data_IF_060906324237
#
_entry.id   IF_060906324237
#
_cell.length_a   1.000
_cell.length_b   1.000
_cell.length_c   1.000
_cell.angle_alpha   90.00
_cell.angle_beta   90.00
_cell.angle_gamma   90.00
#
_symmetry.space_group_name_H-M   'P 1'
#
loop_
_entity.id
_entity.type
_entity.pdbx_description
1 polymer ?
#
# COMPACT_ATOMS: atom_id res chain seq x y z
N UNK A 1 -14.38 19.11 -43.11
CA UNK A 1 -14.71 19.25 -41.77
C UNK A 1 -15.25 18.24 -40.82
N UNK A 2 -14.37 16.92 -40.88
CA UNK A 2 -14.39 15.81 -40.32
C UNK A 2 -15.19 16.22 -38.44
N UNK A 3 -16.15 15.04 -38.33
CA UNK A 3 -16.53 15.12 -36.80
C UNK A 3 -15.22 13.81 -36.11
N UNK A 4 -14.09 14.44 -35.46
CA UNK A 4 -13.54 13.58 -34.29
C UNK A 4 -14.29 12.59 -33.98
N UNK A 5 -13.94 10.86 -34.22
CA UNK A 5 -14.26 9.82 -33.84
C UNK A 5 -13.94 9.70 -32.27
N UNK A 6 -14.83 10.18 -31.24
CA UNK A 6 -14.58 9.93 -30.16
C UNK A 6 -15.03 8.53 -29.88
N UNK A 7 -13.66 7.62 -30.21
CA UNK A 7 -13.34 6.29 -29.89
C UNK A 7 -13.40 6.27 -28.35
N UNK A 8 -14.38 5.35 -27.87
CA UNK A 8 -14.36 5.16 -26.32
C UNK A 8 -13.49 4.04 -25.91
N UNK A 9 -12.54 4.42 -26.40
CA UNK A 9 -11.13 3.35 -25.79
C UNK A 9 -11.83 2.71 -24.12
N UNK A 10 -12.18 1.13 -24.70
CA UNK A 10 -12.05 0.60 -23.17
C UNK A 10 -11.16 0.71 -21.94
N UNK A 11 -11.17 1.40 -21.39
CA UNK A 11 -9.82 1.80 -20.44
C UNK A 11 -8.87 0.64 -19.93
N UNK A 12 -8.01 -0.19 -20.76
CA UNK A 12 -7.19 -1.55 -20.54
C UNK A 12 -6.81 -1.47 -18.99
N UNK A 13 -7.15 -0.24 -17.91
CA UNK A 13 -6.36 -0.01 -16.44
C UNK A 13 -7.57 -0.14 -15.66
N UNK A 14 -8.63 0.05 -15.65
CA UNK A 14 -9.74 -0.30 -15.06
C UNK A 14 -9.85 -1.71 -14.57
N UNK A 15 -10.01 -1.33 -13.08
CA UNK A 15 -10.29 -2.88 -12.16
C UNK A 15 -11.50 -3.41 -12.57
N UNK A 16 -11.48 -4.77 -12.62
CA UNK A 16 -12.05 -6.27 -13.00
C UNK A 16 -13.09 -6.03 -11.95
N UNK A 17 -14.83 -6.48 -12.59
CA UNK A 17 -15.84 -6.10 -11.15
C UNK A 17 -15.93 -7.10 -10.42
N UNK A 18 -15.12 -8.37 -10.54
CA UNK A 18 -15.12 -9.85 -9.77
C UNK A 18 -13.89 -10.59 -9.12
N UNK A 19 -13.73 -9.42 -8.59
CA UNK A 19 -11.89 -10.14 -7.85
C UNK A 19 -12.51 -10.92 -7.22
N UNK A 20 -11.27 -11.87 -6.64
CA UNK A 20 -11.24 -13.00 -5.45
C UNK A 20 -11.30 -12.31 -4.74
N UNK A 21 -11.95 -12.65 -3.33
CA UNK A 21 -11.93 -12.50 -2.33
C UNK A 21 -11.18 -12.35 -0.93
N UNK A 22 -10.81 -11.49 -0.67
CA UNK A 22 -9.50 -11.50 0.57
C UNK A 22 -10.21 -11.49 1.94
N UNK A 23 -9.44 -12.30 2.81
CA UNK A 23 -10.19 -12.77 4.63
C UNK A 23 -10.24 -10.74 4.94
N UNK A 24 -9.25 -10.23 4.81
CA UNK A 24 -9.77 -8.51 4.98
C UNK A 24 -11.05 -7.92 4.92
N UNK A 25 -11.80 -8.37 3.78
CA UNK A 25 -13.14 -8.10 3.57
C UNK A 25 -14.25 -9.23 4.28
N UNK A 26 -13.73 -9.63 4.98
CA UNK A 26 -14.86 -10.90 5.60
C UNK A 26 -16.07 -10.53 6.57
N UNK A 27 -15.42 -8.82 7.57
CA UNK A 27 -16.61 -7.69 7.84
C UNK A 27 -16.22 -6.58 6.99
N UNK A 28 -17.80 -6.71 6.66
CA UNK A 28 -18.02 -5.01 5.67
C UNK A 28 -18.07 -4.05 6.90
N UNK A 29 -17.85 -2.51 6.72
CA UNK A 29 -18.45 -1.60 7.12
C UNK A 29 -19.50 -1.29 6.28
N UNK A 30 -20.85 -0.51 6.78
CA UNK A 30 -21.30 0.20 6.13
C UNK A 30 -21.07 0.83 5.14
N UNK A 31 -20.16 1.86 4.79
CA UNK A 31 -18.98 2.48 3.90
C UNK A 31 -18.62 1.66 2.86
N UNK A 32 -18.74 0.48 2.80
CA UNK A 32 -18.58 -0.66 1.83
C UNK A 32 -18.86 -0.53 0.28
N UNK A 33 -19.92 -0.19 -0.13
CA UNK A 33 -20.92 0.16 -1.21
C UNK A 33 -21.63 1.14 -1.01
N UNK A 34 -21.16 2.27 -0.23
CA UNK A 34 -21.92 3.90 0.05
C UNK A 34 -22.05 4.53 -0.97
N UNK A 35 -22.78 5.25 -1.27
CA UNK A 35 -23.26 6.69 -2.31
C UNK A 35 -24.05 7.91 -1.18
N UNK A 36 -23.17 8.41 -1.15
CA UNK A 36 -23.70 10.04 -0.32
C UNK A 36 -25.09 10.75 -0.97
N UNK A 37 -24.46 10.26 -2.14
CA UNK A 37 -25.98 11.13 -3.16
C UNK A 37 -26.22 10.15 -4.17
N UNK A 38 -27.64 10.59 -4.73
CA UNK A 38 -28.26 9.65 -5.65
C UNK A 38 -27.34 10.49 -6.70
N UNK A 39 -27.30 11.02 -7.41
CA UNK A 39 -26.74 11.93 -8.56
C UNK A 39 -25.34 12.31 -8.13
N UNK A 40 -24.10 12.44 -8.66
CA UNK A 40 -23.23 12.82 -9.03
C UNK A 40 -23.42 14.19 -8.69
N UNK A 41 -22.69 15.24 -7.83
CA UNK A 41 -22.47 16.80 -8.05
C UNK A 41 -21.96 17.03 -9.37
N UNK A 42 -22.42 18.12 -9.95
CA UNK A 42 -22.05 18.79 -10.94
C UNK A 42 -20.70 19.79 -10.81
N UNK A 43 -20.04 20.10 -9.88
CA UNK A 43 -18.94 20.41 -9.69
C UNK A 43 -18.89 20.19 -8.35
N UNK A 44 -17.25 20.20 -8.03
CA UNK A 44 -16.66 19.74 -6.74
C UNK A 44 -15.45 20.68 -6.39
N UNK A 45 -14.82 21.08 -5.26
CA UNK A 45 -13.63 21.62 -5.06
C UNK A 45 -12.37 20.86 -5.48
N UNK A 46 -12.65 19.69 -4.35
CA UNK A 46 -11.32 18.57 -4.96
C UNK A 46 -12.14 17.15 -4.90
N UNK A 47 -11.66 16.61 -6.21
CA UNK A 47 -11.67 15.45 -6.78
C UNK A 47 -10.63 14.19 -6.22
N UNK A 48 -11.16 13.15 -5.84
CA UNK A 48 -9.97 11.99 -4.89
C UNK A 48 -10.66 10.71 -6.12
N UNK A 49 -9.70 10.38 -6.48
CA UNK A 49 -9.68 9.29 -7.38
C UNK A 49 -9.14 7.89 -6.88
N UNK A 50 -9.93 6.81 -6.57
CA UNK A 50 -9.33 5.94 -5.37
C UNK A 50 -9.66 6.08 -3.99
N UNK A 51 -10.20 5.26 -3.32
CA UNK A 51 -10.72 4.82 -1.91
C UNK A 51 -10.46 3.49 -1.49
N UNK A 52 -8.87 3.43 -1.93
CA UNK A 52 -7.94 3.05 -0.75
C UNK A 52 -7.03 3.75 0.30
N UNK A 53 -6.35 3.48 0.90
CA UNK A 53 -5.66 3.77 1.86
C UNK A 53 -4.92 5.28 1.20
N UNK A 54 -4.73 5.31 0.17
CA UNK A 54 -3.88 6.83 -0.48
C UNK A 54 -5.26 7.85 0.17
N UNK A 55 -5.74 7.62 -0.77
CA UNK A 55 -7.32 8.60 -1.24
C UNK A 55 -7.89 8.86 0.19
N UNK A 56 -7.91 7.76 1.08
CA UNK A 56 -8.73 7.92 2.50
C UNK A 56 -7.81 8.96 3.19
N UNK A 57 -6.61 8.73 3.25
CA UNK A 57 -5.72 9.34 4.13
C UNK A 57 -5.48 10.90 3.60
N UNK A 58 -5.49 11.21 2.03
CA UNK A 58 -5.70 12.10 1.68
C UNK A 58 -6.90 13.35 2.12
N UNK A 59 -8.02 12.54 2.02
CA UNK A 59 -9.31 13.36 2.17
C UNK A 59 -9.33 13.45 4.09
N UNK A 60 -9.11 12.36 5.12
CA UNK A 60 -8.84 12.56 6.31
C UNK A 60 -8.01 13.69 6.40
N UNK A 61 -6.67 13.86 5.96
CA UNK A 61 -5.53 14.82 6.31
C UNK A 61 -6.18 16.47 5.86
N UNK A 62 -7.22 16.75 4.55
CA UNK A 62 -7.43 17.56 4.43
C UNK A 62 -8.88 18.29 5.30
N UNK A 63 -9.45 17.40 6.09
CA UNK A 63 -10.70 17.77 7.10
C UNK A 63 -9.73 17.40 8.24
N UNK A 64 -8.83 17.37 8.39
CA UNK A 64 -8.28 17.78 9.85
C UNK A 64 -8.76 19.82 10.09
N UNK A 65 -8.62 20.11 11.07
CA UNK A 65 -9.04 21.21 12.14
C UNK A 65 -7.47 21.85 12.03
N UNK A 66 -6.74 21.46 11.89
CA UNK A 66 -5.28 22.46 11.31
C UNK A 66 -4.72 21.96 10.40
N UNK A 67 -5.82 21.90 9.41
CA UNK A 67 -5.43 22.02 7.79
C UNK A 67 -6.18 23.17 7.87
N UNK A 68 -6.52 23.73 8.02
CA UNK A 68 -7.50 25.02 7.79
C UNK A 68 -6.91 26.00 8.61
N UNK A 69 -6.16 25.70 9.24
CA UNK A 69 -4.93 26.70 10.35
C UNK A 69 -4.45 28.12 9.61
N UNK A 70 -5.52 29.17 9.53
CA UNK A 70 -5.06 30.45 8.38
C UNK A 70 -6.43 31.57 8.43
N UNK A 71 -7.31 30.90 8.90
CA UNK A 71 -8.78 31.63 9.01
C UNK A 71 -10.08 30.85 8.57
N UNK A 72 -11.16 30.98 8.59
CA UNK A 72 -12.24 31.10 8.43
C UNK A 72 -12.85 30.50 6.96
N UNK A 73 -11.95 29.72 6.52
CA UNK A 73 -12.61 28.84 5.59
C UNK A 73 -13.07 27.94 5.43
N UNK A 74 -14.76 27.50 4.88
CA UNK A 74 -15.23 26.21 5.22
C UNK A 74 -14.38 25.49 4.48
N UNK A 75 -14.19 23.85 5.31
CA UNK A 75 -13.65 23.20 4.63
C UNK A 75 -14.01 22.68 3.61
N UNK A 76 -13.23 22.41 2.35
CA UNK A 76 -13.83 22.15 0.78
C UNK A 76 -14.52 21.01 1.10
N UNK A 77 -15.34 20.91 -0.31
CA UNK A 77 -16.17 20.42 -0.54
C UNK A 77 -15.39 18.90 -1.61
N UNK A 78 -15.27 17.72 -1.26
CA UNK A 78 -14.72 16.77 -1.79
C UNK A 78 -15.37 15.70 -1.90
N UNK A 79 -15.22 15.08 -3.63
CA UNK A 79 -15.67 14.06 -4.23
C UNK A 79 -14.73 13.33 -3.93
N UNK A 80 -14.90 11.35 -3.47
CA UNK A 80 -14.35 10.80 -3.27
C UNK A 80 -14.81 9.54 -4.18
N UNK A 81 -14.52 9.03 -5.08
CA UNK A 81 -15.00 8.06 -6.28
C UNK A 81 -13.64 7.10 -6.22
N UNK A 82 -14.63 5.87 -6.19
CA UNK A 82 -13.83 4.71 -5.75
C UNK A 82 -14.77 3.63 -6.80
N UNK A 83 -14.00 3.11 -8.16
CA UNK A 83 -14.44 2.11 -9.05
C UNK A 83 -15.24 1.11 -8.44
N UNK A 84 -15.05 0.45 -7.65
CA UNK A 84 -15.39 -0.84 -7.00
C UNK A 84 -16.29 -0.01 -5.48
N UNK A 85 -15.55 -1.18 -4.76
CA UNK A 85 -16.01 -1.05 -2.95
C UNK A 85 -14.94 -0.14 -2.39
N UNK A 86 -14.91 0.46 -1.60
CA UNK A 86 -14.04 1.33 -0.47
C UNK A 86 -13.03 0.13 -0.53
N UNK A 87 -11.58 0.60 -0.40
CA UNK A 87 -10.54 -0.45 0.08
C UNK A 87 -10.84 -2.02 -0.52
N UNK A 88 -10.95 -1.95 -1.64
CA UNK A 88 -11.57 -3.37 -2.37
C UNK A 88 -10.17 -3.84 -3.12
N UNK A 89 -9.19 -2.41 -3.65
CA UNK A 89 -7.98 -3.11 -4.09
C UNK A 89 -6.96 -2.80 -3.33
N UNK A 90 -5.64 -2.79 -3.77
CA UNK A 90 -4.37 -3.76 -2.97
C UNK A 90 -4.51 -3.02 -1.44
N UNK A 91 -5.00 -1.95 -1.10
CA UNK A 91 -4.90 -2.00 0.49
C UNK A 91 -6.19 -3.28 1.07
N UNK A 92 -6.97 -3.57 0.65
CA UNK A 92 -7.84 -4.75 1.23
C UNK A 92 -7.52 -6.03 1.03
N UNK A 93 -5.86 -6.01 0.88
CA UNK A 93 -5.69 -7.13 -0.26
C UNK A 93 -4.16 -7.47 0.74
N UNK A 94 -3.40 -6.68 0.87
CA UNK A 94 -2.18 -6.51 1.80
C UNK A 94 -1.59 -7.61 2.48
N UNK A 95 -0.40 -7.77 3.11
CA UNK A 95 -0.50 -8.64 4.19
C UNK A 95 -0.84 -8.16 5.84
N UNK A 96 -1.38 -6.61 5.82
CA UNK A 96 -1.69 -5.98 6.80
C UNK A 96 -0.68 -5.51 8.67
N UNK A 97 0.69 -5.35 7.83
CA UNK A 97 1.73 -5.36 8.48
C UNK A 97 2.33 -3.91 8.00
N UNK A 98 2.97 -3.43 8.78
CA UNK A 98 4.13 -1.76 8.60
C UNK A 98 5.10 -2.36 9.09
N UNK A 99 5.83 -1.80 8.02
CA UNK A 99 7.78 -2.14 8.29
C UNK A 99 8.87 -1.48 7.56
N UNK A 100 10.00 -1.16 7.81
CA UNK A 100 11.39 -0.95 6.92
C UNK A 100 12.15 -2.15 6.82
N UNK A 101 11.83 -3.44 6.10
CA UNK A 101 12.98 -4.44 6.09
C UNK A 101 14.10 -4.02 6.54
N UNK A 102 14.59 -4.95 7.39
CA UNK A 102 16.46 -4.49 6.82
C UNK A 102 16.99 -4.65 6.09
N UNK A 103 16.99 -5.99 5.48
CA UNK A 103 17.41 -5.84 4.04
C UNK A 103 17.34 -5.18 2.90
N UNK A 104 16.09 -4.82 3.00
CA UNK A 104 15.97 -3.66 1.85
C UNK A 104 16.62 -2.07 2.26
N UNK A 105 16.59 -2.20 3.41
CA UNK A 105 17.03 -0.85 4.12
C UNK A 105 19.05 -0.65 3.91
N UNK A 106 19.40 -2.43 4.01
CA UNK A 106 21.23 -1.98 3.36
C UNK A 106 21.21 -2.24 2.48
N UNK A 107 20.69 -2.80 1.07
CA UNK A 107 20.43 -2.73 -0.27
C UNK A 107 20.26 -1.31 -0.73
N UNK A 108 19.46 -0.09 -0.34
CA UNK A 108 18.99 1.02 -0.30
C UNK A 108 19.93 1.98 0.01
N UNK A 109 20.79 2.00 0.84
CA UNK A 109 22.38 2.55 1.41
C UNK A 109 23.26 1.88 0.64
N UNK A 110 23.80 0.59 0.23
CA UNK A 110 24.41 0.19 -0.87
C UNK A 110 24.10 1.18 -2.26
N UNK A 111 23.32 0.95 -2.44
CA UNK A 111 22.68 1.59 -4.45
C UNK A 111 22.78 2.92 -3.95
N UNK A 112 21.98 3.72 -2.93
CA UNK A 112 21.38 5.10 -3.28
C UNK A 112 22.61 5.85 -2.49
N UNK A 113 23.33 5.13 -1.33
CA UNK A 113 24.01 5.86 -0.55
C UNK A 113 23.37 5.86 1.08
N UNK A 114 24.04 6.01 2.47
CA UNK A 114 23.53 6.01 3.39
C UNK A 114 22.46 6.98 3.99
N UNK A 115 22.67 8.37 3.41
CA UNK A 115 21.49 9.42 3.60
C UNK A 115 20.57 8.85 3.51
N UNK A 116 20.11 8.92 1.51
CA UNK A 116 18.91 8.33 1.19
C UNK A 116 18.29 7.20 2.28
N UNK A 117 18.88 6.28 2.04
CA UNK A 117 18.33 5.10 3.20
C UNK A 117 17.78 5.38 4.40
N UNK A 118 18.90 6.15 5.29
CA UNK A 118 18.31 6.90 6.52
C UNK A 118 17.22 7.55 6.26
N UNK A 119 16.89 8.70 5.34
CA UNK A 119 15.49 8.92 5.01
C UNK A 119 14.34 8.43 4.73
N UNK A 120 14.71 7.78 4.16
CA UNK A 120 13.69 6.17 3.49
C UNK A 120 13.13 5.57 5.12
N UNK A 121 14.42 5.31 5.90
CA UNK A 121 14.05 4.57 7.01
C UNK A 121 12.90 5.18 8.07
N UNK A 122 13.54 6.08 8.51
CA UNK A 122 13.02 7.40 9.17
C UNK A 122 11.53 7.69 8.99
N UNK A 123 11.30 8.00 7.63
CA UNK A 123 9.99 8.26 7.62
C UNK A 123 9.12 6.92 7.17
N UNK A 124 9.45 5.62 6.59
CA UNK A 124 9.13 4.74 7.41
C UNK A 124 8.58 4.40 8.91
N UNK A 125 9.45 4.50 9.81
CA UNK A 125 9.59 4.43 11.34
C UNK A 125 8.59 5.53 11.82
N UNK A 126 8.30 6.91 11.45
CA UNK A 126 7.45 7.86 11.49
C UNK A 126 6.07 7.90 10.99
N UNK A 127 5.95 6.75 10.14
CA UNK A 127 4.69 6.09 9.94
C UNK A 127 4.23 5.22 11.00
N UNK A 128 5.11 4.70 11.70
CA UNK A 128 4.22 3.92 12.63
C UNK A 128 3.76 4.34 13.65
N UNK A 129 4.55 5.34 13.94
CA UNK A 129 3.51 6.44 14.96
C UNK A 129 2.63 7.25 14.65
N UNK A 130 2.81 7.68 13.46
CA UNK A 130 1.60 8.46 12.54
C UNK A 130 0.32 7.26 12.65
N UNK A 131 0.06 6.15 12.42
CA UNK A 131 -0.81 4.82 12.60
C UNK A 131 -1.25 4.80 13.86
N UNK A 132 -0.34 4.49 14.51
CA UNK A 132 -0.53 4.75 15.79
C UNK A 132 -1.56 5.89 16.46
N UNK A 133 -1.12 7.23 16.73
CA UNK A 133 -2.04 8.57 17.06
C UNK A 133 -2.92 8.67 16.09
N UNK A 134 -2.92 8.33 15.06
CA UNK A 134 -4.34 8.14 14.15
C UNK A 134 -5.37 7.46 14.92
N UNK A 135 -5.04 5.51 15.29
CA UNK A 135 -6.00 5.22 15.89
C UNK A 135 -5.93 5.40 17.12
N UNK A 136 -5.69 5.83 18.30
CA UNK A 136 -5.85 6.76 19.36
C UNK A 136 -6.92 7.50 19.18
N UNK A 137 -6.72 8.77 18.43
CA UNK A 137 -7.22 9.72 17.96
C UNK A 137 -9.11 9.76 17.90
N UNK A 138 -8.97 8.82 16.39
CA UNK A 138 -10.33 8.17 16.30
C UNK A 138 -10.66 7.28 16.69
N UNK A 139 -9.72 6.47 17.78
CA UNK A 139 -10.38 5.25 18.50
C UNK A 139 -10.95 4.59 17.33
N UNK A 140 -10.24 3.89 16.49
CA UNK A 140 -10.24 2.95 15.12
C UNK A 140 -10.28 1.57 15.98
N UNK A 141 -11.19 0.94 15.94
CA UNK A 141 -11.11 -0.57 16.39
C UNK A 141 -10.53 -1.04 14.92
N UNK A 142 -9.14 -1.66 14.96
CA UNK A 142 -8.62 -2.28 13.52
C UNK A 142 -7.46 -2.79 14.03
N UNK A 143 -7.30 -3.61 15.29
CA UNK A 143 -6.65 -4.30 15.81
C UNK A 143 -4.94 -4.30 15.53
N UNK A 144 -4.82 -2.78 15.61
CA UNK A 144 -3.58 -2.23 15.67
C UNK A 144 -2.76 -2.78 16.77
N UNK A 145 -1.60 -3.16 15.99
CA UNK A 145 -0.69 -3.76 17.65
C UNK A 145 0.77 -3.25 16.93
N UNK A 146 1.51 -2.63 17.93
CA UNK A 146 2.74 -1.86 17.87
C UNK A 146 3.54 -3.22 18.00
N UNK A 147 4.29 -3.83 17.27
CA UNK A 147 5.18 -4.96 16.94
C UNK A 147 6.38 -4.66 16.46
N UNK A 148 7.49 -5.90 16.28
CA UNK A 148 8.86 -6.20 15.71
C UNK A 148 8.43 -7.08 14.37
N UNK A 149 9.80 -6.53 13.32
CA UNK A 149 9.40 -7.84 12.49
C UNK A 149 10.53 -8.63 12.39
N UNK A 150 11.13 -9.64 12.16
CA UNK A 150 11.77 -10.98 11.77
C UNK A 150 12.02 -10.78 10.43
N UNK A 151 13.15 -10.36 9.70
CA UNK A 151 13.77 -10.43 8.08
C UNK A 151 14.52 -11.94 8.17
N UNK A 152 14.16 -13.02 7.99
CA UNK A 152 14.71 -14.51 8.50
C UNK A 152 15.18 -15.20 7.12
N UNK A 153 16.14 -15.56 6.96
CA UNK A 153 17.14 -16.25 6.21
C UNK A 153 17.52 -17.54 6.37
N UNK A 154 17.27 -18.42 5.24
CA UNK A 154 17.50 -19.92 5.35
C UNK A 154 18.54 -20.14 4.77
N UNK A 155 19.48 -19.24 3.80
CA UNK A 155 20.20 -20.12 3.26
C UNK A 155 21.93 -19.46 3.94
N UNK A 156 22.96 -20.52 4.35
CA UNK A 156 23.70 -19.85 4.45
C UNK A 156 24.91 -18.92 3.69
N UNK A 157 24.24 -18.23 2.36
CA UNK A 157 25.01 -17.50 1.73
C UNK A 157 24.53 -16.07 1.93
N UNK A 158 22.88 -16.45 2.09
CA UNK A 158 22.17 -14.72 2.39
C UNK A 158 22.24 -14.19 3.74
N UNK A 159 22.57 -15.29 4.40
CA UNK A 159 23.11 -14.78 6.13
C UNK A 159 24.12 -14.57 6.27
N UNK A 160 24.97 -15.14 5.80
CA UNK A 160 26.67 -14.76 5.07
C UNK A 160 26.77 -13.11 5.24
N UNK A 161 25.96 -12.90 3.70
CA UNK A 161 26.13 -11.30 2.97
C UNK A 161 25.29 -10.45 3.79
N UNK A 162 23.97 -10.86 4.49
CA UNK A 162 23.33 -9.79 5.41
C UNK A 162 24.30 -10.11 6.78
N UNK A 163 25.22 -10.40 6.86
CA UNK A 163 25.73 -9.98 8.71
C UNK A 163 27.37 -9.35 7.61
N UNK A 164 27.93 -9.97 6.59
CA UNK A 164 29.21 -9.10 6.10
C UNK A 164 28.34 -7.18 5.84
N UNK A 165 27.13 -6.93 5.24
CA UNK A 165 26.41 -6.08 5.14
C UNK A 165 26.38 -4.93 6.11
N UNK A 166 25.95 -5.69 7.27
CA UNK A 166 25.54 -5.37 8.79
C UNK A 166 26.31 -4.75 9.12
N UNK A 167 27.76 -5.43 9.19
CA UNK A 167 29.18 -5.28 10.18
C UNK A 167 29.62 -3.77 9.48
N UNK A 168 29.76 -3.81 8.03
CA UNK A 168 29.83 -2.52 7.18
C UNK A 168 28.92 -1.22 7.90
N UNK A 169 27.77 -1.03 7.74
CA UNK A 169 26.91 0.12 8.10
C UNK A 169 27.18 0.05 9.25
N UNK A 170 27.28 -0.77 10.07
CA UNK A 170 27.27 -0.80 11.98
C UNK A 170 28.40 0.08 12.15
N UNK A 171 29.75 -0.10 11.21
CA UNK A 171 30.54 -0.07 11.36
C UNK A 171 30.79 1.96 10.99
N UNK A 172 29.90 2.24 10.36
CA UNK A 172 29.84 3.23 9.87
C UNK A 172 29.12 4.02 11.05
N UNK A 173 28.10 3.96 12.07
CA UNK A 173 27.31 4.30 13.11
C UNK A 173 26.36 4.88 12.66
N UNK A 174 25.69 4.52 11.78
CA UNK A 174 24.44 5.01 10.71
C UNK A 174 23.15 4.82 11.96
N UNK A 175 22.81 5.77 11.96
CA UNK A 175 21.58 6.16 13.12
C UNK A 175 20.57 4.99 13.54
N UNK A 176 19.83 4.63 11.77
CA UNK A 176 19.27 3.53 11.75
C UNK A 176 19.47 2.40 11.88
N UNK A 177 20.60 2.05 12.07
CA UNK A 177 21.14 0.57 12.59
C UNK A 177 20.54 0.78 14.53
N UNK A 178 20.23 1.55 14.94
CA UNK A 178 20.10 1.42 16.51
C UNK A 178 19.34 0.46 16.91
N UNK A 179 17.80 1.20 16.25
CA UNK A 179 16.35 0.17 16.85
C UNK A 179 16.29 -1.84 16.20
N UNK A 180 17.81 -1.55 15.59
CA UNK A 180 17.43 -3.48 14.87
C UNK A 180 18.52 -4.26 15.69
N UNK A 181 18.17 -5.57 15.62
CA UNK A 181 18.91 -6.56 15.88
C UNK A 181 19.92 -7.70 15.23
N UNK A 182 20.47 -8.26 15.35
CA UNK A 182 21.24 -8.94 14.13
C UNK A 182 20.90 -10.56 14.75
N UNK A 183 20.62 -11.79 14.73
CA UNK A 183 20.74 -13.04 15.49
C UNK A 183 21.42 -13.45 14.19
N UNK A 184 22.70 -14.24 14.72
CA UNK A 184 23.44 -15.22 14.17
C UNK A 184 22.52 -16.81 14.06
N UNK A 185 23.39 -18.20 13.86
CA UNK A 185 22.60 -18.97 13.39
C UNK A 185 22.36 -19.90 14.06
N UNK A 186 23.11 -19.48 15.62
CA UNK A 186 23.32 -20.25 17.02
C UNK A 186 21.57 -19.55 17.51
N UNK A 187 21.25 -18.85 17.14
CA UNK A 187 19.91 -17.97 18.00
C UNK A 187 18.84 -18.03 17.29
N UNK A 188 19.01 -17.66 15.60
CA UNK A 188 18.11 -17.53 14.77
C UNK A 188 16.47 -18.39 14.91
N UNK A 189 16.66 -19.83 14.25
CA UNK A 189 15.71 -20.44 14.94
C UNK A 189 15.32 -20.39 16.25
N UNK A 190 15.97 -20.54 17.08
CA UNK A 190 15.10 -20.53 18.49
C UNK A 190 14.29 -19.26 19.14
N UNK A 191 14.89 -18.15 18.50
CA UNK A 191 14.23 -16.57 18.74
C UNK A 191 13.11 -16.46 17.82
N UNK A 192 13.20 -16.80 16.63
CA UNK A 192 12.26 -16.38 15.28
C UNK A 192 11.48 -17.43 15.76
N UNK A 193 11.74 -18.71 15.57
CA UNK A 193 10.27 -19.66 15.48
C UNK A 193 10.28 -20.42 14.33
N UNK A 194 11.17 -20.06 13.12
CA UNK A 194 11.54 -20.26 11.81
C UNK A 194 12.45 -21.39 11.80
N UNK A 195 11.79 -22.49 11.58
CA UNK A 195 12.75 -23.61 11.31
C UNK A 195 13.96 -23.35 10.32
N UNK A 196 14.91 -24.32 10.19
CA UNK A 196 16.23 -24.24 9.59
C UNK A 196 16.74 -22.37 9.57
N UNK A 197 16.38 -21.62 10.15
CA UNK A 197 16.73 -20.03 10.25
C UNK A 197 18.21 -19.78 10.57
N UNK A 198 19.09 -19.30 9.41
CA UNK A 198 20.19 -19.09 9.81
C UNK A 198 21.26 -17.88 10.16
N UNK A 199 19.90 -17.03 9.87
CA UNK A 199 20.24 -15.65 10.22
C UNK A 199 18.98 -15.24 10.76
N UNK A 200 18.76 -14.25 11.52
CA UNK A 200 17.35 -12.78 11.79
C UNK A 200 17.59 -11.40 11.95
N UNK A 201 16.96 -10.50 11.54
CA UNK A 201 17.61 -9.26 11.56
C UNK A 201 15.92 -9.02 12.33
N UNK A 202 16.15 -8.04 13.04
CA UNK A 202 14.91 -7.39 13.63
C UNK A 202 14.55 -6.27 13.64
N UNK A 203 13.43 -5.59 13.48
CA UNK A 203 13.02 -4.16 13.00
C UNK A 203 11.99 -3.77 13.66
N UNK A 204 11.43 -2.21 14.12
CA UNK A 204 10.45 -2.14 14.55
C UNK A 204 9.51 -2.43 13.50
N UNK A 205 8.27 -2.71 14.30
CA UNK A 205 6.56 -2.61 13.21
C UNK A 205 5.75 -2.52 13.47
N UNK A 206 4.56 -2.26 12.77
CA UNK A 206 3.22 -2.43 13.46
C UNK A 206 2.05 -3.61 12.95
N UNK A 207 1.19 -3.52 12.87
CA UNK A 207 -0.07 -4.72 12.31
C UNK A 207 -1.27 -4.13 12.54
N UNK A 208 -1.80 -4.40 11.72
CA UNK A 208 -3.50 -3.89 12.02
C UNK A 208 -4.00 -4.50 10.66
N UNK A 209 -5.44 -4.03 10.88
CA UNK A 209 -6.59 -4.83 9.70
C UNK A 209 -6.93 -3.26 8.73
N UNK A 210 -6.06 -3.75 7.85
CA UNK A 210 -6.06 -2.50 6.96
C UNK A 210 -7.44 -1.74 6.56
N UNK A 211 -8.73 -2.96 5.88
CA UNK A 211 -9.72 -2.74 5.79
C UNK A 211 -10.36 -1.68 6.63
N UNK A 212 -10.56 -2.30 8.13
CA UNK A 212 -10.54 -2.08 8.98
C UNK A 212 -10.34 -0.16 9.68
N UNK A 213 -9.60 -0.38 9.18
CA UNK A 213 -8.50 1.18 9.75
C UNK A 213 -8.61 1.91 8.41
N UNK A 214 -9.20 1.93 7.12
CA UNK A 214 -9.31 2.42 6.07
C UNK A 214 -11.06 2.84 6.28
N UNK A 215 -11.65 2.11 6.16
CA UNK A 215 -13.31 2.33 6.49
C UNK A 215 -13.77 3.04 7.51
N UNK A 216 -12.97 2.69 8.62
CA UNK A 216 -13.48 3.69 10.31
C UNK A 216 -12.56 5.04 9.91
N UNK A 217 -11.43 5.07 9.33
CA UNK A 217 -11.03 6.48 9.55
C UNK A 217 -12.13 7.45 8.15
N UNK A 218 -12.33 6.55 7.59
CA UNK A 218 -13.30 7.47 6.32
C UNK A 218 -14.61 7.84 6.91
N UNK A 219 -15.31 7.14 7.57
CA UNK A 219 -16.10 7.39 8.22
C UNK A 219 -15.69 8.75 9.67
N UNK A 220 -15.00 8.48 9.98
CA UNK A 220 -14.89 9.68 10.97
C UNK A 220 -14.52 10.93 9.93
N UNK A 221 -13.86 10.92 8.81
CA UNK A 221 -13.21 11.92 8.29
C UNK A 221 -15.10 12.55 6.99
N UNK A 222 -15.81 12.07 7.04
CA UNK A 222 -17.27 11.91 6.56
C UNK A 222 -18.08 12.79 7.90
N UNK A 223 -18.31 12.39 9.17
CA UNK A 223 -18.64 13.00 10.46
C UNK A 223 -18.08 14.34 10.68
N UNK A 224 -16.81 14.36 10.45
CA UNK A 224 -15.79 15.91 10.55
C UNK A 224 -16.46 16.43 9.05
N UNK A 225 -16.34 16.27 7.98
CA UNK A 225 -16.33 17.00 6.83
C UNK A 225 -17.39 16.76 6.00
N UNK A 226 -19.14 16.88 6.65
CA UNK A 226 -20.14 16.69 5.92
C UNK A 226 -20.49 17.39 4.39
N UNK A 227 -19.62 18.01 3.90
CA UNK A 227 -19.46 17.93 2.57
C UNK A 227 -18.45 17.44 1.67
N UNK A 228 -17.83 16.18 2.26
CA UNK A 228 -17.14 15.09 1.76
C UNK A 228 -18.51 14.15 1.14
N UNK A 229 -18.38 13.62 -0.11
CA UNK A 229 -19.33 12.92 -0.81
C UNK A 229 -18.58 11.73 -1.85
N UNK A 230 -18.90 10.69 -0.89
CA UNK A 230 -18.21 9.04 -1.49
C UNK A 230 -19.15 9.07 -2.35
N UNK A 231 -18.49 8.37 -3.30
CA UNK A 231 -19.48 7.09 -4.58
C UNK A 231 -18.68 6.04 -4.78
N UNK A 232 -19.17 5.33 -4.54
CA UNK A 232 -18.38 3.71 -4.64
C UNK A 232 -18.69 3.67 -5.97
N UNK A 233 -18.62 2.04 -6.42
CA UNK A 233 -18.84 1.56 -7.98
C UNK A 233 -19.26 2.74 -9.13
N UNK A 234 -18.61 3.65 -8.83
CA UNK A 234 -18.18 4.55 -10.23
C UNK A 234 -16.88 5.14 -10.73
N UNK A 235 -16.40 3.92 -11.26
CA UNK A 235 -15.27 3.98 -12.10
C UNK A 235 -14.90 5.16 -12.89
N UNK A 236 -13.98 5.96 -12.41
CA UNK A 236 -13.50 7.17 -13.83
C UNK A 236 -13.03 6.09 -15.38
N UNK A 237 -13.96 6.94 -16.15
CA UNK A 237 -13.25 6.32 -17.71
C UNK A 237 -12.53 7.22 -18.35
N UNK A 238 -12.40 8.64 -18.21
CA UNK A 238 -11.63 9.28 -18.64
C UNK A 238 -11.53 10.59 -17.86
N UNK A 239 -10.63 11.57 -18.02
CA UNK A 239 -9.93 12.81 -17.95
C UNK A 239 -9.63 13.67 -18.73
N UNK A 240 -10.85 14.80 -18.64
CA UNK A 240 -10.24 15.94 -19.72
C UNK A 240 -9.60 17.35 -18.51
N UNK A 241 -8.67 17.66 -19.10
CA UNK A 241 -7.58 18.80 -18.75
C UNK A 241 -8.05 20.39 -19.34
N UNK A 242 -7.90 21.22 -19.03
CA UNK A 242 -8.07 22.32 -19.79
C UNK A 242 -7.75 23.28 -18.34
N UNK A 243 -6.37 23.92 -18.97
CA UNK A 243 -5.85 25.41 -18.43
C UNK A 243 -5.84 26.29 -18.21
N UNK A 244 -7.40 26.53 -19.10
CA UNK A 244 -8.39 27.41 -19.10
C UNK A 244 -9.59 27.41 -19.29
N UNK A 245 -10.31 27.49 -18.15
CA UNK A 245 -11.82 27.46 -18.29
C UNK A 245 -12.47 28.73 -18.69
N UNK A 246 -13.63 28.70 -18.53
CA UNK A 246 -14.50 29.83 -18.71
C UNK A 246 -14.02 31.26 -17.61
N UNK A 247 -13.71 30.66 -16.07
CA UNK A 247 -13.50 31.87 -15.65
C UNK A 247 -11.70 32.02 -15.34
N UNK A 248 -11.01 31.17 -16.57
CA UNK A 248 -9.74 31.25 -16.65
C UNK A 248 -8.68 30.68 -15.51
N UNK A 249 -8.88 29.66 -14.87
CA UNK A 249 -8.39 29.48 -13.62
C UNK A 249 -8.37 27.57 -14.79
N UNK A 250 -7.26 26.67 -13.99
CA UNK A 250 -7.26 25.18 -14.58
C UNK A 250 -8.89 24.60 -13.72
N UNK A 251 -9.41 23.77 -14.88
CA UNK A 251 -10.45 23.21 -14.47
C UNK A 251 -10.14 21.28 -15.33
N UNK A 252 -10.70 20.35 -14.19
CA UNK A 252 -10.55 18.61 -15.27
C UNK A 252 -12.15 18.54 -15.01
N UNK A 253 -12.67 18.12 -15.79
CA UNK A 253 -13.56 17.33 -16.16
C UNK A 253 -13.56 15.40 -15.63
N UNK A 254 -14.16 15.18 -15.02
CA UNK A 254 -13.98 13.49 -14.74
C UNK A 254 -15.34 12.85 -14.98
N UNK A 255 -15.00 11.96 -16.05
CA UNK A 255 -15.61 11.54 -16.94
C UNK A 255 -16.30 10.11 -16.01
N UNK A 256 -17.30 9.16 -15.49
CA UNK A 256 -17.53 8.15 -15.33
C UNK A 256 -19.31 7.70 -15.83
N UNK A 257 -19.54 6.44 -15.68
CA UNK A 257 -20.87 6.03 -16.60
C UNK A 257 -21.57 6.91 -15.69
N UNK A 258 -21.95 7.29 -14.74
CA UNK A 258 -23.07 8.06 -14.32
C UNK A 258 -23.52 9.19 -14.22
N UNK A 259 -22.08 10.06 -15.27
CA UNK A 259 -22.23 11.03 -15.43
C UNK A 259 -20.63 12.19 -15.49
N UNK A 260 -20.72 13.30 -15.87
CA UNK A 260 -19.71 14.06 -15.73
C UNK A 260 -19.61 15.14 -14.28
N UNK A 261 -18.17 15.18 -13.96
CA UNK A 261 -17.96 16.05 -12.76
C UNK A 261 -16.82 17.55 -13.07
N UNK A 262 -16.99 18.33 -12.94
CA UNK A 262 -16.04 19.07 -12.87
C UNK A 262 -15.36 19.72 -11.41
N UNK A 263 -13.80 19.43 -11.77
CA UNK A 263 -13.29 19.79 -10.28
C UNK A 263 -12.39 20.72 -10.83
N UNK A 264 -11.90 21.28 -9.64
CA UNK A 264 -10.62 22.59 -9.55
C UNK A 264 -9.00 21.68 -9.01
N UNK A 265 -9.52 20.73 -8.17
CA UNK A 265 -8.08 20.15 -7.73
C UNK A 265 -8.74 18.65 -8.13
N UNK A 266 -7.94 18.15 -8.78
CA UNK A 266 -8.05 16.47 -9.12
C UNK A 266 -6.58 15.75 -7.80
N UNK A 267 -6.56 14.86 -6.90
CA UNK A 267 -5.75 13.78 -6.57
C UNK A 267 -6.19 12.47 -6.85
N UNK A 268 -4.94 11.58 -7.65
CA UNK A 268 -4.74 10.21 -8.74
C UNK A 268 -4.39 9.41 -7.34
N UNK A 269 -5.24 8.70 -6.57
CA UNK A 269 -4.69 7.81 -5.60
C UNK A 269 -4.57 6.32 -5.97
N UNK A 270 -4.72 6.13 -7.56
CA UNK A 270 -5.13 5.31 -8.45
C UNK A 270 -4.13 3.80 -8.31
N UNK A 271 -2.73 3.88 -7.68
CA UNK A 271 -1.68 3.01 -7.70
C UNK A 271 -1.73 2.29 -9.06
N UNK A 272 -1.81 1.24 -9.15
CA UNK A 272 -1.34 0.39 -10.55
C UNK A 272 -2.38 0.86 -11.64
N UNK A 273 -3.60 1.68 -11.23
CA UNK A 273 -4.66 1.88 -12.23
C UNK A 273 -4.18 3.09 -12.94
N UNK A 274 -3.32 3.84 -12.24
CA UNK A 274 -2.97 4.72 -12.56
C UNK A 274 -2.70 5.51 -14.50
N UNK A 275 -2.01 4.69 -15.09
CA UNK A 275 -1.73 4.92 -16.19
C UNK A 275 -2.83 4.75 -17.05
N UNK A 276 -4.17 4.72 -16.82
CA UNK A 276 -5.56 4.59 -17.61
C UNK A 276 -6.44 5.68 -17.39
N UNK A 277 -5.36 6.66 -16.52
CA UNK A 277 -6.23 8.21 -16.73
C UNK A 277 -5.07 8.90 -16.80
N UNK A 278 -3.72 8.73 -16.50
CA UNK A 278 -2.55 10.31 -16.36
C UNK A 278 -1.79 8.57 -17.32
N UNK A 279 -1.49 8.70 -18.94
CA UNK A 279 -1.24 8.27 -20.18
C UNK A 279 0.17 8.26 -19.88
N UNK A 280 1.11 9.60 -19.70
CA UNK A 280 2.51 9.75 -19.32
C UNK A 280 2.32 9.23 -18.34
N UNK A 281 1.71 8.54 -17.16
CA UNK A 281 2.65 7.29 -16.63
C UNK A 281 2.60 5.92 -16.98
N UNK A 282 2.35 5.41 -18.18
CA UNK A 282 2.38 4.04 -18.62
C UNK A 282 4.02 4.08 -19.36
N UNK A 283 3.97 2.55 -18.83
CA UNK A 283 5.54 1.84 -18.54
C UNK A 283 6.04 2.24 -17.15
N UNK A 284 5.75 3.67 -16.51
CA UNK A 284 6.23 4.22 -15.29
C UNK A 284 6.13 3.74 -14.11
N UNK A 285 4.52 3.39 -13.96
CA UNK A 285 3.76 2.56 -12.91
C UNK A 285 3.22 1.50 -13.67
N UNK A 286 3.98 0.44 -13.60
CA UNK A 286 3.42 -0.77 -14.11
C UNK A 286 2.71 -1.52 -12.87
N UNK A 287 0.98 -2.13 -13.02
CA UNK A 287 0.41 -2.71 -12.43
C UNK A 287 0.94 -4.24 -12.32
N UNK A 288 0.76 -4.78 -11.31
CA UNK A 288 1.47 -6.22 -11.02
C UNK A 288 0.73 -6.95 -9.80
N UNK A 289 0.50 -8.17 -10.09
CA UNK A 289 -0.48 -9.25 -9.82
C UNK A 289 0.35 -9.87 -8.40
N UNK A 290 -0.28 -10.23 -7.44
CA UNK A 290 0.49 -10.51 -6.17
C UNK A 290 -0.75 -11.45 -5.34
N UNK A 291 -0.03 -12.60 -4.73
CA UNK A 291 -0.76 -13.65 -3.74
C UNK A 291 -0.71 -13.48 -2.33
N UNK A 292 -1.68 -13.94 -1.55
CA UNK A 292 -1.77 -14.38 -0.22
C UNK A 292 -3.14 -15.16 0.53
N UNK A 293 -2.36 -15.71 1.28
CA UNK A 293 -3.48 -16.60 1.80
C UNK A 293 -3.58 -16.17 3.20
N UNK A 294 -5.19 -16.49 4.09
CA UNK A 294 -5.18 -16.79 5.19
C UNK A 294 -5.53 -18.50 5.65
N UNK A 295 -4.44 -18.33 6.74
CA UNK A 295 -4.62 -19.83 7.44
C UNK A 295 -4.77 -19.74 9.04
N UNK A 296 -6.14 -20.25 9.07
CA UNK A 296 -6.56 -20.86 10.40
C UNK A 296 -5.86 -22.32 11.46
N UNK A 297 -5.45 -21.89 12.55
CA UNK A 297 -5.42 -22.84 13.06
C UNK A 297 -6.78 -24.04 13.49
N UNK A 298 -6.42 -25.19 13.68
CA UNK A 298 -7.40 -26.26 14.07
C UNK A 298 -8.10 -25.53 15.15
N UNK A 299 -9.27 -25.40 15.50
CA UNK A 299 -10.11 -25.25 17.19
C UNK A 299 -10.04 -26.40 18.15
N UNK A 300 -10.00 -27.68 17.17
CA UNK A 300 -9.92 -28.70 17.58
C UNK A 300 -8.56 -29.77 18.41
N UNK A 301 -7.21 -28.67 17.94
CA UNK A 301 -6.11 -28.68 18.58
C UNK A 301 -5.69 -27.55 19.68
N UNK A 302 -6.80 -26.78 20.55
CA UNK A 302 -6.12 -25.74 20.95
C UNK A 302 -5.43 -24.86 20.71
N UNK A 303 -4.71 -23.89 21.76
CA UNK A 303 -3.88 -23.20 21.57
C UNK A 303 -2.66 -23.30 20.77
N UNK A 304 -2.22 -22.81 19.35
CA UNK A 304 -0.86 -22.76 19.29
C UNK A 304 0.18 -22.24 20.41
N UNK A 305 1.24 -23.13 20.55
CA UNK A 305 2.65 -22.35 21.77
C UNK A 305 3.71 -22.59 20.52
N UNK A 306 5.28 -21.86 20.22
CA UNK A 306 4.28 -20.46 21.01
C UNK A 306 3.74 -19.71 20.17
N UNK A 307 3.08 -18.74 20.55
CA UNK A 307 2.07 -17.54 20.16
C UNK A 307 3.43 -16.82 19.08
N UNK A 308 2.79 -16.73 18.15
CA UNK A 308 3.65 -15.56 17.11
C UNK A 308 3.62 -13.79 17.23
N UNK A 309 4.46 -13.44 18.04
CA UNK A 309 4.38 -12.06 18.34
C UNK A 309 4.73 -10.86 17.43
N UNK A 310 5.29 -11.52 16.37
CA UNK A 310 6.44 -10.76 15.46
C UNK A 310 5.86 -10.72 13.73
N UNK A 311 5.70 -10.17 13.04
CA UNK A 311 5.53 -10.39 11.42
C UNK A 311 6.91 -10.56 11.10
N UNK A 312 7.04 -11.32 10.24
CA UNK A 312 8.21 -12.22 9.58
C UNK A 312 8.31 -11.79 7.87
N UNK A 313 9.14 -11.68 7.47
CA UNK A 313 9.96 -12.37 5.97
C UNK A 313 10.54 -13.33 6.14
N UNK A 314 9.99 -14.27 5.39
CA UNK A 314 11.30 -15.62 5.39
C UNK A 314 11.85 -15.62 3.88
N UNK A 315 13.10 -15.62 4.29
CA UNK A 315 14.24 -15.00 2.49
C UNK A 315 14.72 -17.33 2.19
N UNK A 316 14.16 -17.38 1.76
CA UNK A 316 14.32 -19.12 1.26
C UNK A 316 15.68 -19.18 0.44
N UNK A 317 16.39 -18.09 -0.14
CA UNK A 317 16.88 -17.94 -1.19
C UNK A 317 17.52 -19.11 -1.81
N UNK A 318 16.28 -19.63 -2.79
CA UNK A 318 16.42 -20.10 -4.02
C UNK A 318 16.98 -19.96 -5.27
N UNK A 319 17.95 -20.16 -5.44
CA UNK A 319 19.00 -19.88 -6.21
C UNK A 319 19.32 -18.58 -6.45
N UNK A 320 19.42 -17.85 -7.40
CA UNK A 320 19.44 -16.62 -7.24
C UNK A 320 18.16 -15.41 -7.85
N UNK A 321 17.23 -15.96 -7.39
CA UNK A 321 16.07 -15.65 -7.19
C UNK A 321 15.90 -14.92 -6.05
N UNK A 322 14.87 -13.77 -6.12
CA UNK A 322 13.80 -12.95 -4.67
C UNK A 322 12.85 -13.92 -4.38
N UNK A 323 13.07 -15.28 -3.18
CA UNK A 323 11.83 -15.70 -2.98
C UNK A 323 11.72 -15.51 -1.06
N UNK A 324 10.98 -14.28 -1.23
CA UNK A 324 10.30 -13.72 0.04
C UNK A 324 9.16 -14.58 -0.06
N UNK A 325 8.75 -14.76 1.46
CA UNK A 325 7.15 -15.11 2.03
C UNK A 325 7.56 -13.76 2.34
N UNK A 326 6.18 -12.90 3.25
CA UNK A 326 5.68 -12.48 4.37
C UNK A 326 4.29 -13.01 5.32
N UNK A 327 4.66 -12.81 6.78
CA UNK A 327 4.08 -13.26 7.42
C UNK A 327 3.33 -12.36 8.93
N UNK A 328 1.85 -12.55 8.84
CA UNK A 328 1.25 -11.50 9.64
C UNK A 328 0.77 -12.13 10.81
N UNK A 329 1.07 -12.99 11.82
CA UNK A 329 -0.17 -13.51 12.93
C UNK A 329 -0.80 -12.17 13.36
N UNK A 330 -2.38 -12.66 13.09
CA UNK A 330 -3.65 -12.21 13.88
C UNK A 330 -4.23 -12.41 14.97
N UNK A 331 -5.04 -11.23 15.99
CA UNK A 331 -5.38 -11.67 17.11
C UNK A 331 -5.99 -13.01 17.40
N UNK A 332 -7.02 -13.48 16.75
CA UNK A 332 -7.73 -14.62 16.55
C UNK A 332 -6.80 -15.65 16.70
N UNK A 333 -5.36 -15.43 16.45
CA UNK A 333 -4.39 -17.21 15.98
C UNK A 333 -4.35 -17.41 14.58
N UNK A 334 -5.33 -16.93 13.72
CA UNK A 334 -5.59 -16.51 12.30
C UNK A 334 -3.66 -15.95 11.93
N UNK A 335 -3.78 -16.48 10.52
CA UNK A 335 -2.09 -15.71 9.93
C UNK A 335 -2.36 -15.87 8.66
N UNK A 336 -2.33 -14.58 8.45
CA UNK A 336 -2.09 -13.91 7.11
C UNK A 336 -0.56 -14.05 6.10
N UNK A 337 -0.48 -14.83 5.35
CA UNK A 337 0.82 -15.17 4.09
C UNK A 337 0.77 -14.78 3.12
N UNK A 338 2.11 -13.95 2.40
CA UNK A 338 1.92 -14.33 1.06
C UNK A 338 3.09 -14.53 0.53
N UNK A 339 3.48 -14.54 -0.41
CA UNK A 339 4.05 -14.81 -1.20
C UNK A 339 4.39 -16.25 -2.91
N UNK A 340 4.98 -16.85 -2.07
CA UNK A 340 5.47 -18.19 -3.39
C UNK A 340 5.45 -17.48 -4.81
N UNK A 341 6.08 -16.16 -5.34
CA UNK A 341 5.76 -15.95 -6.80
C UNK A 341 7.34 -16.72 -7.17
N UNK A 342 8.00 -17.40 -6.52
CA UNK A 342 9.20 -17.86 -7.95
C UNK A 342 8.68 -19.45 -8.49
N UNK A 343 6.89 -19.52 -8.07
CA UNK A 343 5.97 -20.51 -9.03
C UNK A 343 5.38 -20.22 -9.59
N UNK A 344 5.63 -19.00 -10.14
CA UNK A 344 4.52 -18.41 -11.52
C UNK A 344 5.33 -17.01 -12.12
N UNK A 345 6.37 -16.90 -11.48
CA UNK A 345 7.35 -16.04 -11.83
C UNK A 345 7.74 -15.80 -13.15
N UNK A 346 8.36 -17.12 -13.69
CA UNK A 346 8.27 -17.05 -15.38
C UNK A 346 7.57 -16.87 -16.58
N UNK A 347 6.57 -17.27 -15.77
CA UNK A 347 4.67 -17.13 -16.54
C UNK A 347 4.05 -15.14 -16.47
N UNK A 348 5.56 -14.36 -16.82
CA UNK A 348 5.34 -13.01 -16.55
C UNK A 348 3.89 -12.44 -16.91
N UNK A 349 3.25 -13.01 -18.60
CA UNK A 349 1.83 -12.98 -18.44
C UNK A 349 0.50 -12.78 -17.55
N UNK A 350 1.01 -13.55 -16.70
CA UNK A 350 -0.01 -13.87 -15.82
C UNK A 350 0.30 -13.04 -14.35
N UNK A 351 0.99 -12.12 -14.16
CA UNK A 351 1.77 -11.16 -13.22
C UNK A 351 2.06 -10.09 -13.43
N UNK A 352 2.58 -9.78 -14.29
CA UNK A 352 3.48 -8.42 -15.03
C UNK A 352 1.95 -7.40 -16.05
N UNK A 353 2.02 -6.66 -15.71
CA UNK A 353 1.42 -5.37 -16.38
C UNK A 353 -0.26 -5.87 -16.57
N UNK A 354 -0.55 -6.57 -15.49
CA UNK A 354 -1.92 -6.88 -15.08
C UNK A 354 -2.83 -6.52 -14.34
N UNK A 355 -4.21 -6.50 -14.60
CA UNK A 355 -5.18 -5.64 -13.64
C UNK A 355 -6.07 -6.09 -13.17
N UNK A 356 -6.28 -7.75 -13.79
CA UNK A 356 -6.60 -8.98 -13.12
C UNK A 356 -6.73 -9.70 -11.87
N UNK A 357 -7.53 -9.02 -10.71
CA UNK A 357 -7.39 -9.78 -9.86
C UNK A 357 -8.39 -10.48 -9.45
N UNK A 358 -9.57 -11.22 -10.10
CA UNK A 358 -10.28 -11.78 -10.31
C UNK A 358 -9.94 -13.87 -10.53
N UNK A 359 -8.89 -13.93 -10.32
CA UNK A 359 -8.07 -15.41 -10.82
C UNK A 359 -7.01 -15.47 -9.82
N UNK A 360 -6.91 -16.33 -8.72
CA UNK A 360 -5.61 -17.33 -8.04
C UNK A 360 -4.55 -17.57 -9.29
N UNK A 361 -3.58 -17.67 -8.74
CA UNK A 361 -2.41 -18.25 -9.71
C UNK A 361 -2.69 -19.99 -9.53
N UNK A 362 -2.91 -20.87 -10.55
CA UNK A 362 -2.99 -21.88 -10.82
C UNK A 362 -1.54 -22.77 -10.34
N UNK A 363 -0.45 -22.34 -10.60
CA UNK A 363 0.99 -22.86 -9.66
C UNK A 363 0.98 -22.82 -8.25
N UNK A 364 0.10 -22.28 -7.61
CA UNK A 364 0.14 -21.88 -6.52
C UNK A 364 -0.95 -22.76 -6.08
N UNK A 365 -2.05 -22.99 -6.30
CA UNK A 365 -3.11 -23.60 -6.18
C UNK A 365 -2.26 -25.11 -6.70
N UNK A 366 -1.92 -25.70 -7.40
CA UNK A 366 -1.69 -27.15 -7.88
C UNK A 366 -0.29 -27.71 -6.83
N UNK A 367 0.66 -26.50 -6.71
CA UNK A 367 1.74 -26.78 -5.54
C UNK A 367 1.08 -27.03 -3.93
N UNK A 368 -0.31 -27.01 -3.68
CA UNK A 368 -0.71 -26.43 -2.56
C UNK A 368 0.30 -25.98 -1.61
N UNK A 369 0.80 -24.72 -1.94
CA UNK A 369 1.95 -24.12 -1.33
C UNK A 369 1.71 -24.15 -0.15
N UNK A 370 0.38 -23.28 0.17
CA UNK A 370 -0.05 -22.70 1.24
C UNK A 370 -0.67 -23.76 2.56
N UNK A 371 -0.96 -24.99 1.82
CA UNK A 371 -1.31 -26.13 2.77
C UNK A 371 -0.12 -26.43 3.46
N UNK A 372 -0.25 -26.59 4.86
CA UNK A 372 0.80 -27.04 5.75
C UNK A 372 1.75 -25.96 6.01
N UNK A 373 1.59 -24.66 5.59
CA UNK A 373 2.83 -23.48 5.48
C UNK A 373 3.44 -23.26 7.17
N UNK A 374 2.51 -23.15 8.10
CA UNK A 374 3.16 -23.57 9.31
C UNK A 374 3.45 -24.59 10.01
N UNK A 375 3.24 -25.38 9.55
CA UNK A 375 3.82 -26.87 10.12
C UNK A 375 5.35 -27.08 9.44
N UNK A 376 5.68 -26.70 8.07
CA UNK A 376 6.59 -26.64 7.77
C UNK A 376 7.80 -25.81 7.73
N UNK A 377 7.39 -24.83 8.24
CA UNK A 377 8.37 -23.60 8.46
C UNK A 377 7.83 -23.33 10.18
N UNK A 378 7.46 -23.38 10.95
CA UNK A 378 7.09 -22.87 12.23
C UNK A 378 7.67 -23.90 13.10
N UNK A 379 8.24 -23.90 14.24
CA UNK A 379 8.26 -24.62 15.68
C UNK A 379 7.54 -24.60 16.32
N UNK A 380 6.99 -25.42 17.00
CA UNK A 380 5.58 -26.05 18.07
C UNK A 380 4.36 -25.91 16.54
N UNK A 381 4.50 -25.63 15.54
CA UNK A 381 3.36 -25.05 14.91
C UNK A 381 3.21 -26.98 13.98
N UNK A 382 3.82 -28.13 14.48
CA UNK A 382 3.66 -29.07 13.72
C UNK A 382 1.97 -29.97 13.80
N UNK A 383 1.71 -30.18 15.04
CA UNK A 383 0.62 -30.58 15.43
C UNK A 383 -0.78 -29.63 15.37
N UNK A 384 -0.51 -28.42 15.07
CA UNK A 384 -1.69 -26.98 14.92
C UNK A 384 -2.96 -27.73 14.22
N UNK A 385 -2.85 -28.37 13.01
CA UNK A 385 -4.30 -28.49 12.15
C UNK A 385 -4.51 -27.51 11.15
N UNK A 386 -2.98 -27.06 11.36
CA UNK A 386 -3.72 -25.44 10.40
C UNK A 386 -4.32 -25.54 8.88
N UNK A 387 -4.98 -24.95 8.42
CA UNK A 387 -5.54 -25.27 7.24
C UNK A 387 -5.65 -23.94 6.51
N UNK A 388 -5.96 -24.05 5.23
CA UNK A 388 -5.99 -22.75 4.27
C UNK A 388 -7.80 -22.60 4.08
N UNK A 389 -7.82 -20.83 4.80
CA UNK A 389 -9.37 -20.75 4.85
C UNK A 389 -9.42 -19.95 3.65
N UNK A 390 -8.48 -19.00 2.97
CA UNK A 390 -8.32 -18.35 1.87
C UNK A 390 -7.99 -18.37 1.52
N UNK A 391 -7.89 -17.80 -0.15
CA UNK A 391 -6.88 -17.56 -0.93
C UNK A 391 -6.86 -16.41 -2.14
N UNK A 392 -6.22 -14.98 -1.94
CA UNK A 392 -6.82 -14.22 -2.89
C UNK A 392 -5.89 -13.97 -3.65
N UNK A 393 -5.63 -12.93 -4.66
CA UNK A 393 -4.66 -12.13 -5.52
C UNK A 393 -4.93 -10.58 -4.91
N UNK A 394 -4.13 -9.70 -5.92
CA UNK A 394 -4.15 -8.06 -5.52
C UNK A 394 -3.41 -7.81 -6.34
N UNK A 395 -3.64 -6.45 -7.34
CA UNK A 395 -2.93 -5.80 -7.88
C UNK A 395 -1.73 -4.84 -7.15
N UNK A 396 -0.63 -4.49 -7.28
CA UNK A 396 0.28 -3.97 -7.09
C UNK A 396 0.85 -2.82 -7.99
N UNK A 397 1.78 -2.16 -7.49
CA UNK A 397 2.20 -1.10 -8.48
C UNK A 397 3.97 -1.08 -8.61
N UNK A 398 4.65 -1.38 -9.67
CA UNK A 398 6.15 -1.11 -9.75
C UNK A 398 6.47 0.28 -10.63
N UNK A 399 7.56 0.85 -9.87
CA UNK A 399 8.00 1.52 -10.83
C UNK A 399 9.71 1.41 -11.03
N UNK A 400 10.03 1.78 -12.05
CA UNK A 400 11.97 1.72 -12.87
C UNK A 400 12.76 1.54 -10.96
N UNK A 401 12.57 3.34 -10.78
CA UNK A 401 13.10 3.28 -9.40
C UNK A 401 13.16 2.79 -8.06
N UNK A 402 11.89 1.76 -8.31
CA UNK A 402 11.40 2.04 -6.59
C UNK A 402 10.82 2.70 -5.61
N UNK A 403 10.56 3.96 -5.93
CA UNK A 403 10.11 5.01 -5.61
C UNK A 403 8.20 5.21 -5.71
N UNK A 404 8.03 5.51 -4.53
CA UNK A 404 6.36 5.95 -5.00
C UNK A 404 6.40 7.39 -5.78
N UNK A 405 5.39 7.80 -6.54
CA UNK A 405 5.35 9.35 -6.98
C UNK A 405 4.19 9.54 -6.50
N UNK A 406 4.72 11.04 -5.92
CA UNK A 406 3.69 11.77 -5.48
C UNK A 406 3.94 13.46 -5.62
N UNK A 407 3.27 14.38 -5.50
CA UNK A 407 3.11 15.62 -5.71
C UNK A 407 2.04 15.96 -7.03
N UNK A 408 2.22 17.38 -7.54
CA UNK A 408 1.85 17.61 -8.51
C UNK A 408 2.25 17.07 -9.86
N UNK A 409 1.40 16.12 -10.73
CA UNK A 409 1.18 16.60 -11.83
C UNK A 409 2.14 17.10 -12.61
N UNK A 410 3.53 16.30 -13.33
CA UNK A 410 4.17 17.30 -14.32
C UNK A 410 3.12 17.94 -15.69
N UNK A 411 3.38 19.04 -15.89
CA UNK A 411 2.14 19.71 -17.09
C UNK A 411 1.10 19.69 -16.24
N UNK A 412 0.47 19.31 -15.53
CA UNK A 412 -0.72 19.18 -15.36
C UNK A 412 -1.34 20.17 -13.69
N UNK A 413 -1.19 21.78 -13.43
CA UNK A 413 -1.83 22.09 -12.71
C UNK A 413 -2.91 21.96 -12.15
N UNK A 414 -3.00 21.97 -10.66
CA UNK A 414 -4.18 21.45 -9.83
C UNK A 414 -4.36 19.88 -9.73
N UNK A 415 -3.36 18.93 -9.92
CA UNK A 415 -3.46 17.74 -10.68
C UNK A 415 -2.47 17.06 -9.90
N UNK A 416 -2.89 16.40 -8.95
CA UNK A 416 -1.38 15.70 -7.63
C UNK A 416 -1.46 14.42 -7.97
N UNK A 417 -0.60 13.43 -7.93
CA UNK A 417 -0.51 11.59 -7.58
C UNK A 417 -0.47 11.39 -6.27
N UNK A 418 -0.90 10.06 -5.91
CA UNK A 418 -0.26 9.19 -5.15
C UNK A 418 -0.17 7.90 -5.11
N UNK A 419 0.87 7.53 -5.90
CA UNK A 419 0.64 5.91 -6.31
C UNK A 419 2.12 5.56 -6.70
N UNK A 420 2.55 4.34 -7.22
CA UNK A 420 3.39 3.54 -7.33
C UNK A 420 4.41 2.86 -6.29
N UNK A 421 3.74 2.72 -5.26
CA UNK A 421 4.40 1.76 -4.19
C UNK A 421 5.09 0.89 -3.76
N UNK A 422 5.31 0.37 -5.27
CA UNK A 422 6.26 -1.12 -5.35
C UNK A 422 6.21 -2.07 -4.23
N UNK A 423 4.93 -2.72 -4.16
CA UNK A 423 4.31 -3.67 -2.95
C UNK A 423 4.79 -2.81 -1.62
N UNK A 424 4.98 -2.17 -1.00
CA UNK A 424 5.31 -1.45 -0.13
C UNK A 424 4.57 -0.52 0.75
N UNK A 425 3.60 -0.43 0.42
CA UNK A 425 2.44 1.19 0.50
C UNK A 425 2.67 1.48 2.11
N UNK A 426 2.51 0.53 2.86
CA UNK A 426 1.93 0.61 4.08
C UNK A 426 2.59 1.11 5.28
N UNK A 427 4.20 1.52 4.67
CA UNK A 427 4.90 1.89 5.71
C UNK A 427 5.60 3.47 4.74
N UNK A 428 4.38 4.15 3.98
CA UNK A 428 4.35 5.28 3.22
C UNK A 428 3.07 6.19 3.37
N UNK A 429 2.48 5.20 2.60
CA UNK A 429 0.95 6.01 2.25
C UNK A 429 0.51 7.38 3.35
N UNK A 430 0.19 6.99 4.67
CA UNK A 430 -0.11 7.75 5.44
C UNK A 430 0.81 9.32 5.73
N UNK A 431 1.65 9.63 5.61
CA UNK A 431 2.67 10.27 5.82
C UNK A 431 2.50 11.21 4.41
N UNK A 432 2.43 10.74 3.58
CA UNK A 432 2.86 10.57 2.27
C UNK A 432 1.58 11.64 1.56
N UNK A 433 0.27 11.01 2.14
CA UNK A 433 -1.05 11.56 1.74
C UNK A 433 -0.97 12.87 2.67
N UNK A 434 -0.82 12.90 3.92
CA UNK A 434 -0.58 14.30 4.58
C UNK A 434 0.51 15.64 3.61
N UNK A 435 1.05 15.21 3.20
CA UNK A 435 2.03 16.20 2.54
C UNK A 435 1.10 16.58 1.31
N UNK A 436 0.93 15.68 0.45
CA UNK A 436 0.04 16.05 -0.56
C UNK A 436 -1.45 16.48 -0.10
N UNK A 437 -2.10 15.98 1.02
CA UNK A 437 -3.31 17.14 1.60
C UNK A 437 -2.97 18.18 1.82
N UNK A 438 -1.40 18.71 2.09
CA UNK A 438 -1.28 20.16 2.47
C UNK A 438 -0.50 21.04 1.07
N UNK A 439 -0.37 20.46 -0.06
CA UNK A 439 -0.28 20.62 -1.19
C UNK A 439 -1.57 21.12 -1.59
N UNK A 440 -2.32 19.98 -1.70
CA UNK A 440 -4.03 20.66 -2.59
C UNK A 440 -4.67 21.46 -1.55
N UNK A 441 -4.30 21.73 -0.39
CA UNK A 441 -5.12 23.00 0.45
C UNK A 441 -4.39 24.29 0.05
N UNK A 442 -3.25 24.36 0.43
CA UNK A 442 -2.62 25.44 0.57
C UNK A 442 -1.19 25.78 -0.46
N UNK A 443 -1.51 24.80 -1.53
CA UNK A 443 -0.91 25.65 -2.93
C UNK A 443 0.59 25.35 -2.62
N UNK A 444 1.37 24.84 -1.95
CA UNK A 444 2.44 24.84 -1.27
C UNK A 444 3.77 23.90 -2.20
N UNK A 445 4.51 24.33 -2.69
CA UNK A 445 5.51 23.28 -3.75
C UNK A 445 5.95 22.04 -2.68
N UNK A 446 6.21 21.38 -3.82
CA UNK A 446 6.87 19.19 -2.62
C UNK A 446 7.76 20.10 -2.30
N UNK A 447 8.89 20.65 -2.22
CA UNK A 447 9.78 21.05 -1.00
C UNK A 447 9.82 22.24 -0.18
N UNK A 448 8.31 22.35 0.08
CA UNK A 448 8.20 23.08 1.11
C UNK A 448 7.03 22.63 2.35
N UNK A 449 6.85 21.15 1.80
CA UNK A 449 6.28 20.24 2.85
C UNK A 449 6.85 19.59 3.91
N UNK A 450 6.90 19.25 4.56
CA UNK A 450 7.47 18.64 5.59
C UNK A 450 8.72 17.82 5.21
N UNK A 451 9.95 18.15 5.93
CA UNK A 451 11.36 17.80 6.06
C UNK A 451 11.66 16.32 6.04
N UNK A 452 10.54 15.51 6.71
CA UNK A 452 10.46 14.17 6.78
C UNK A 452 10.20 13.35 5.62
N UNK A 453 9.13 14.13 4.59
CA UNK A 453 8.98 13.20 3.57
C UNK A 453 10.21 13.18 2.18
N UNK A 454 10.60 11.87 1.84
CA UNK A 454 12.28 11.74 1.08
C UNK A 454 11.31 12.69 0.05
N UNK A 455 12.76 13.75 -0.84
CA UNK A 455 12.75 14.76 -1.76
C UNK A 455 12.46 13.56 -3.05
N UNK A 456 13.04 12.02 -3.32
CA UNK A 456 13.65 11.32 -4.12
C UNK A 456 11.77 10.39 -4.80
N UNK A 457 10.71 10.98 -3.97
CA UNK A 457 9.43 10.28 -3.91
C UNK A 457 8.50 11.93 -4.62
N UNK A 458 9.37 12.85 -5.13
CA UNK A 458 8.89 13.87 -5.80
C UNK A 458 8.31 13.09 -7.40
N UNK A 459 7.32 13.09 -8.16
CA UNK A 459 6.96 13.05 -9.18
C UNK A 459 7.66 14.47 -10.52
N UNK A 460 8.50 13.72 -11.10
CA UNK A 460 8.87 15.01 -11.77
C UNK A 460 9.28 14.60 -13.67
N UNK A 461 9.31 15.67 -14.08
CA UNK A 461 9.37 15.48 -15.99
C UNK A 461 10.62 14.18 -16.10
N UNK A 462 11.55 14.51 -15.39
CA UNK A 462 12.84 13.39 -15.19
C UNK A 462 12.26 11.93 -15.03
N UNK A 463 11.66 11.70 -14.12
CA UNK A 463 11.43 10.08 -13.62
C UNK A 463 9.89 9.58 -14.95
N UNK A 464 9.86 10.87 -15.29
CA UNK A 464 8.53 10.55 -16.42
C UNK A 464 9.44 9.93 -17.72
N UNK A 465 10.18 10.15 -17.61
CA UNK A 465 11.29 10.02 -18.99
C UNK A 465 12.25 9.03 -18.94
N UNK A 466 12.29 8.35 -17.57
CA UNK A 466 13.11 7.14 -17.35
C UNK A 466 12.80 5.69 -17.63
#
# INVERSE_FOLDING_TARGET
MSPSSNQRTTNEYLPVPNPTTPYWRTELHPLDSHRSTEDLPAKTDVAIIGAGMSGVSVAYHMSQPDATAGGSAAAPSILLLEARQVCSGATGRNGGHVKAKTATALEASERDGPELAGHLIAFAEAQIDALGDAVERERLDCEFELRRSYDVFLNDKDAASLRESWDRHSARGEAWMRPRQLLGADLAEAVSGVKGARAAASSPACSLWPYKFVTQLLARTMERNPALNLQTETPVVGIEYSEKSEDGSPETVIHTPRGSVRAKKVVFATNGYTAGLLPQYKGIIKPYKGTAAHLVPSPAKGPVFPHLSHTYNLEFGLDDRETVDYLNPRPDGGIVVGGGKWLFEKDRHLWNDTVDDSTTFEAITEAKYFEGYMQRNFRGWEDSGTEVDKVWTGIMASTPDQFPHAGEVPQRKNQWIVAGFNGGGMPLIFLLAKGVARMVLHGVPFEEIDHVIPRFFKTTEARLAA
#
